data_IF_185830756490
#
_entry.id   IF_185830756490
#
_cell.length_a   1.000
_cell.length_b   1.000
_cell.length_c   1.000
_cell.angle_alpha   90.00
_cell.angle_beta   90.00
_cell.angle_gamma   90.00
#
_symmetry.space_group_name_H-M   'P 1'
#
loop_
_entity.id
_entity.type
_entity.pdbx_description
1 polymer ?
#
# COMPACT_ATOMS: atom_id res chain seq x y z
N UNK A 1 -1.52 -6.94 -8.77
CA UNK A 1 -2.47 -5.87 -9.83
C UNK A 1 -1.94 -4.43 -9.01
N UNK A 2 -1.60 -3.95 -10.00
CA UNK A 2 -0.84 -2.45 -9.45
C UNK A 2 -1.70 -1.17 -9.91
N UNK A 3 -2.40 -1.29 -10.36
CA UNK A 3 -3.34 -0.09 -9.93
C UNK A 3 -4.41 -0.56 -8.80
N UNK A 4 -5.17 0.58 -7.96
CA UNK A 4 -5.78 -0.20 -7.03
C UNK A 4 -6.56 -1.48 -7.57
N UNK A 5 -6.88 -2.45 -6.90
CA UNK A 5 -7.43 -3.93 -7.36
C UNK A 5 -8.92 -3.89 -7.71
N UNK A 6 -9.09 -2.70 -7.77
CA UNK A 6 -10.63 -2.24 -7.90
C UNK A 6 -10.77 -2.09 -9.66
N UNK A 7 -11.62 -2.06 -10.49
CA UNK A 7 -11.75 -1.97 -12.14
C UNK A 7 -10.52 -2.45 -12.61
N UNK A 8 -10.10 -3.69 -12.13
CA UNK A 8 -8.86 -4.56 -12.75
C UNK A 8 -7.61 -3.47 -12.97
N UNK A 9 -7.65 -2.07 -11.48
CA UNK A 9 -6.40 -1.53 -12.19
C UNK A 9 -6.76 -0.09 -12.83
N UNK A 10 -7.39 0.22 -13.35
CA UNK A 10 -8.22 1.11 -13.82
C UNK A 10 -8.06 2.56 -12.99
N UNK A 11 -8.27 2.38 -11.60
CA UNK A 11 -7.83 3.48 -11.04
C UNK A 11 -6.20 3.74 -10.94
N UNK A 12 -5.81 5.27 -10.83
CA UNK A 12 -4.59 5.63 -10.71
C UNK A 12 -4.38 5.82 -9.11
N UNK A 13 -3.20 5.55 -9.16
CA UNK A 13 -2.49 6.07 -7.29
C UNK A 13 -1.34 7.23 -7.69
N UNK A 14 -1.92 8.32 -7.07
CA UNK A 14 -1.11 9.64 -7.04
C UNK A 14 -0.79 9.68 -5.62
N UNK A 15 1.10 10.47 -6.46
CA UNK A 15 2.38 10.56 -5.98
C UNK A 15 1.45 11.32 -4.90
N UNK A 16 2.07 11.62 -3.26
CA UNK A 16 2.03 12.54 -2.63
C UNK A 16 3.46 13.80 -2.32
N UNK A 17 3.02 14.67 -2.47
CA UNK A 17 4.27 15.73 -2.08
C UNK A 17 4.81 15.30 -0.78
N UNK A 18 6.09 15.63 -0.47
CA UNK A 18 6.67 15.90 0.40
C UNK A 18 6.30 16.22 1.59
N UNK A 19 5.68 17.29 1.53
CA UNK A 19 4.87 18.03 2.60
C UNK A 19 3.81 17.24 3.26
N UNK A 20 2.81 16.34 2.27
CA UNK A 20 2.12 15.92 2.49
C UNK A 20 1.88 14.34 3.47
N UNK A 21 3.43 13.31 2.90
CA UNK A 21 4.24 12.12 2.96
C UNK A 21 4.22 12.53 4.98
N UNK A 22 5.10 13.74 5.41
CA UNK A 22 5.24 14.24 6.48
C UNK A 22 4.05 14.65 7.61
N UNK A 23 2.96 14.95 6.94
CA UNK A 23 1.75 14.92 7.80
C UNK A 23 0.75 13.50 7.93
N UNK A 24 0.86 12.54 7.09
CA UNK A 24 0.69 11.37 7.11
C UNK A 24 1.49 10.79 8.36
N UNK A 25 2.83 11.11 8.16
CA UNK A 25 3.77 10.17 9.82
C UNK A 25 3.27 10.90 11.01
N UNK A 26 2.86 12.07 10.84
CA UNK A 26 2.67 12.97 11.87
C UNK A 26 1.19 12.55 12.78
N UNK A 27 0.20 11.90 11.57
CA UNK A 27 -1.37 11.83 12.30
C UNK A 27 -1.33 10.34 12.83
N UNK A 28 -0.44 8.96 12.28
CA UNK A 28 -0.94 7.68 12.20
C UNK A 28 0.36 7.35 13.16
N UNK A 29 0.22 6.95 14.73
CA UNK A 29 1.32 6.09 15.28
C UNK A 29 0.92 4.93 15.30
N UNK A 30 -0.12 4.36 15.23
CA UNK A 30 -0.72 3.09 15.46
C UNK A 30 -0.10 2.20 14.34
N UNK A 31 -0.58 1.06 14.98
CA UNK A 31 0.31 -0.50 14.34
C UNK A 31 -0.69 -1.27 13.60
N UNK A 32 -1.29 -2.18 12.38
CA UNK A 32 -1.94 -2.98 11.95
C UNK A 32 -2.53 -3.37 13.15
N UNK A 33 -1.73 -3.76 13.92
CA UNK A 33 -2.01 -5.07 14.95
C UNK A 33 -2.80 -4.23 16.02
N UNK A 34 -2.85 -2.82 16.19
CA UNK A 34 -3.77 -2.00 17.04
C UNK A 34 -4.79 -1.35 16.62
N UNK A 35 -4.59 -1.78 15.26
CA UNK A 35 -6.17 -1.38 14.51
C UNK A 35 -6.76 -2.44 13.99
N UNK A 36 -6.64 -3.18 14.14
CA UNK A 36 -7.51 -4.77 14.09
C UNK A 36 -7.60 -5.32 15.61
N UNK A 37 -6.70 -5.05 16.02
CA UNK A 37 -6.70 -6.24 17.47
C UNK A 37 -6.68 -7.03 17.72
N UNK A 38 -7.91 -8.16 18.26
CA UNK A 38 -8.44 -9.46 18.03
C UNK A 38 -8.89 -9.76 16.69
N UNK A 39 -9.68 -8.84 16.01
CA UNK A 39 -10.01 -8.87 14.66
C UNK A 39 -8.98 -9.55 13.52
N UNK A 40 -7.26 -8.94 13.86
CA UNK A 40 -6.41 -9.71 13.36
C UNK A 40 -6.20 -11.35 13.13
N UNK A 41 -6.41 -11.67 14.67
CA UNK A 41 -6.32 -13.19 14.94
C UNK A 41 -7.19 -13.90 14.18
N UNK A 42 -8.41 -13.47 14.49
CA UNK A 42 -9.94 -14.31 13.26
C UNK A 42 -9.35 -13.95 11.57
N UNK A 43 -8.99 -13.50 11.53
CA UNK A 43 -8.73 -12.51 10.16
C UNK A 43 -7.49 -12.73 9.70
N UNK A 44 -6.70 -13.76 9.49
CA UNK A 44 -5.24 -12.97 9.44
C UNK A 44 -5.23 -13.09 7.95
N UNK A 45 -5.52 -13.42 6.70
CA UNK A 45 -5.32 -12.93 5.90
C UNK A 45 -5.46 -11.55 4.88
N UNK A 46 -6.00 -10.26 6.29
CA UNK A 46 -6.12 -9.18 6.23
C UNK A 46 -4.37 -8.57 5.84
N UNK A 47 -3.24 -9.76 6.48
CA UNK A 47 -2.44 -9.18 6.73
C UNK A 47 -1.11 -10.09 5.71
N UNK A 48 -0.73 -9.48 4.70
CA UNK A 48 0.17 -10.14 3.58
C UNK A 48 1.23 -10.74 4.18
N UNK A 49 2.16 -11.61 4.24
CA UNK A 49 3.85 -12.48 4.14
C UNK A 49 4.82 -10.54 4.23
N UNK A 50 5.59 -10.88 4.88
CA UNK A 50 6.95 -9.96 4.99
C UNK A 50 6.53 -8.79 5.77
N UNK A 51 5.20 -8.79 5.82
CA UNK A 51 4.53 -7.41 6.44
C UNK A 51 4.79 -7.46 8.31
N UNK A 52 5.47 -6.48 9.11
CA UNK A 52 5.09 -6.45 10.68
C UNK A 52 4.40 -5.89 10.91
N UNK A 53 2.76 -6.29 11.41
CA UNK A 53 2.03 -5.89 11.93
C UNK A 53 2.18 -4.90 13.12
N UNK A 54 2.90 -5.32 14.11
CA UNK A 54 3.50 -4.44 15.13
C UNK A 54 4.23 -3.03 15.17
N UNK A 55 4.49 -3.39 13.99
CA UNK A 55 5.19 -1.99 13.41
C UNK A 55 4.41 -0.86 12.97
N UNK A 56 4.67 0.53 13.71
CA UNK A 56 3.67 1.47 13.55
C UNK A 56 3.59 2.09 11.95
N UNK A 57 2.45 2.57 11.72
CA UNK A 57 2.25 2.87 10.61
C UNK A 57 3.10 3.94 9.73
N UNK A 58 3.32 5.24 10.64
CA UNK A 58 4.52 6.19 10.21
C UNK A 58 6.24 6.09 10.31
N UNK A 59 6.30 4.78 10.51
CA UNK A 59 7.48 4.06 10.05
C UNK A 59 7.65 3.41 8.93
N UNK A 60 6.79 3.15 7.81
CA UNK A 60 6.67 3.14 6.53
C UNK A 60 6.09 4.53 5.51
N UNK A 61 7.08 4.83 4.66
CA UNK A 61 6.86 5.75 3.94
C UNK A 61 5.12 5.60 2.88
N UNK A 62 4.35 6.45 3.34
CA UNK A 62 2.75 6.48 2.59
C UNK A 62 3.64 7.39 1.51
N UNK A 63 3.74 6.96 0.03
CA UNK A 63 4.26 7.83 -0.93
C UNK A 63 2.97 8.01 -2.15
N UNK A 64 1.52 6.98 -1.96
CA UNK A 64 0.93 7.51 -2.89
C UNK A 64 -0.60 7.41 -2.50
N UNK A 65 -1.60 7.74 -2.93
CA UNK A 65 -2.83 7.69 -2.45
C UNK A 65 -3.96 6.98 -3.82
N UNK A 66 -4.64 6.73 -3.93
CA UNK A 66 -5.39 6.04 -4.65
C UNK A 66 -6.82 6.46 -4.92
N UNK A 67 -7.56 7.37 -5.81
CA UNK A 67 -8.63 8.02 -5.96
C UNK A 67 -9.48 6.80 -6.74
N UNK A 68 -9.78 6.01 -5.61
CA UNK A 68 -11.29 5.59 -6.18
C UNK A 68 -12.39 5.98 -5.79
N UNK A 69 -13.87 5.85 -6.02
CA UNK A 69 -14.95 5.96 -5.87
C UNK A 69 -15.53 6.05 -4.34
N UNK A 70 -14.53 6.59 -3.54
CA UNK A 70 -14.92 6.57 -1.50
C UNK A 70 -14.14 5.38 -1.17
N UNK A 71 -13.70 4.69 -1.47
CA UNK A 71 -12.64 3.73 -1.13
C UNK A 71 -10.74 4.28 -0.70
N UNK A 72 -10.22 3.55 0.48
CA UNK A 72 -9.52 3.77 0.42
C UNK A 72 -8.58 2.96 0.14
N UNK A 73 -7.30 3.43 -0.81
CA UNK A 73 -6.00 2.24 -0.71
C UNK A 73 -4.72 3.55 -0.95
N UNK A 74 -3.34 3.01 -0.50
CA UNK A 74 -2.64 3.47 0.20
C UNK A 74 -1.21 2.89 0.01
N UNK A 75 -0.08 3.50 -0.65
CA UNK A 75 0.81 2.88 -1.03
C UNK A 75 1.99 3.19 0.06
N UNK A 76 2.78 1.88 0.43
CA UNK A 76 3.90 2.30 1.57
C UNK A 76 5.46 1.91 0.94
N UNK A 77 6.10 2.13 1.15
CA UNK A 77 7.75 1.95 1.22
C UNK A 77 7.63 1.39 2.56
N UNK A 78 8.15 0.05 3.10
CA UNK A 78 8.47 -0.61 3.92
C UNK A 78 9.95 -0.74 4.21
N UNK A 79 10.36 -0.28 5.50
CA UNK A 79 11.82 -0.05 5.77
C UNK A 79 12.17 -1.02 6.76
N UNK A 80 11.19 -1.93 7.42
CA UNK A 80 11.50 -2.84 8.73
C UNK A 80 10.41 -3.53 8.39
N UNK A 81 10.91 -4.89 7.29
CA UNK A 81 9.83 -5.67 6.73
C UNK A 81 10.31 -6.82 7.84
N UNK A 82 9.21 -8.04 8.52
CA UNK A 82 9.46 -9.35 9.21
C UNK A 82 10.66 -10.10 7.99
N UNK A 83 10.95 -11.01 8.46
CA UNK A 83 11.77 -12.60 8.00
C UNK A 83 10.51 -12.74 6.85
N UNK A 84 11.23 -12.71 5.68
CA UNK A 84 10.34 -13.35 4.26
C UNK A 84 10.18 -12.31 3.58
N UNK A 85 10.08 -10.70 4.28
CA UNK A 85 9.92 -9.34 3.51
C UNK A 85 11.47 -9.15 2.41
N UNK A 86 11.30 -7.79 2.37
CA UNK A 86 12.27 -7.42 1.45
C UNK A 86 12.58 -5.65 1.66
N UNK A 87 13.87 -5.44 2.46
CA UNK A 87 13.72 -3.96 2.68
C UNK A 87 13.54 -3.02 1.57
N UNK A 88 12.69 -2.18 2.05
CA UNK A 88 12.24 -1.18 0.65
C UNK A 88 10.85 -1.67 -0.18
N UNK A 89 10.14 -2.93 0.04
CA UNK A 89 9.04 -3.31 -0.58
C UNK A 89 8.16 -2.71 -0.78
N UNK A 90 7.06 -2.55 -1.46
CA UNK A 90 6.21 -1.73 -1.76
C UNK A 90 4.50 -2.97 -1.37
N UNK A 91 4.10 -1.92 0.12
CA UNK A 91 3.03 -2.43 0.72
C UNK A 91 1.56 -1.70 0.38
N UNK A 92 0.60 -2.03 -0.14
CA UNK A 92 -0.79 -1.59 -0.43
C UNK A 92 -1.09 -1.80 0.67
N UNK A 93 -2.29 -0.96 0.84
CA UNK A 93 -3.96 -0.70 1.70
C UNK A 93 -4.43 -0.85 1.03
N UNK A 94 -5.77 -1.71 0.98
CA UNK A 94 -7.01 -1.69 0.17
C UNK A 94 -8.06 -2.00 1.66
N UNK A 95 -8.83 -0.65 1.31
CA UNK A 95 -9.88 -0.48 2.44
C UNK A 95 -11.21 -1.08 1.37
N UNK A 96 -12.00 -2.13 2.20
CA UNK A 96 -13.37 -2.83 1.97
C UNK A 96 -13.11 -3.75 1.23
N UNK A 97 -12.67 -5.35 0.84
CA UNK A 97 -12.20 -5.50 2.16
C UNK A 97 -10.65 -5.51 2.52
N UNK A 98 -10.39 -5.34 3.93
CA UNK A 98 -9.17 -4.82 4.28
C UNK A 98 -8.22 -5.21 3.94
N UNK A 99 -7.19 -5.30 3.88
CA UNK A 99 -6.08 -5.84 3.26
C UNK A 99 -4.72 -5.21 3.02
N UNK A 100 -3.56 -5.51 3.48
CA UNK A 100 -2.24 -5.28 3.34
C UNK A 100 -1.46 -6.13 2.76
N UNK A 101 -0.65 -5.86 1.61
CA UNK A 101 0.04 -6.84 0.89
C UNK A 101 1.32 -6.19 0.19
N UNK A 102 2.11 -7.06 -0.10
CA UNK A 102 3.42 -6.93 -0.66
C UNK A 102 3.16 -7.13 -2.24
N UNK A 103 2.95 -5.66 -2.59
CA UNK A 103 3.22 -5.96 -4.29
C UNK A 103 4.51 -5.97 -5.29
N UNK A 104 5.06 -5.25 -4.52
CA UNK A 104 6.36 -5.24 -4.89
C UNK A 104 7.70 -5.55 -3.92
N UNK A 105 8.97 -6.12 -4.74
CA UNK A 105 9.57 -6.44 -3.61
C UNK A 105 11.02 -4.75 -3.62
N UNK A 106 10.52 -4.25 -4.25
CA UNK A 106 10.71 -2.79 -4.43
C UNK A 106 10.43 -1.74 -4.95
N UNK A 107 10.43 -0.25 -5.08
CA UNK A 107 10.05 0.88 -5.65
C UNK A 107 10.43 0.88 -7.39
N UNK A 108 11.78 0.08 -7.66
CA UNK A 108 12.43 0.48 -9.17
C UNK A 108 11.32 -0.96 -9.67
N UNK A 109 11.36 -2.13 -8.75
CA UNK A 109 10.34 -3.06 -9.50
C UNK A 109 8.67 -2.56 -9.59
N UNK A 110 8.24 -2.43 -8.85
CA UNK A 110 7.21 -1.54 -8.51
C UNK A 110 6.99 -0.16 -10.24
N UNK A 111 7.98 0.35 -10.51
CA UNK A 111 7.62 1.27 -11.96
C UNK A 111 7.76 0.43 -12.53
N UNK A 112 8.40 -0.77 -12.57
CA UNK A 112 9.49 -1.76 -13.44
C UNK A 112 8.00 -2.70 -14.46
N UNK A 113 6.85 -2.45 -13.22
CA UNK A 113 5.87 -3.32 -13.67
C UNK A 113 4.21 -2.47 -14.05
N UNK A 114 4.87 -1.38 -13.65
CA UNK A 114 3.71 0.04 -14.47
C UNK A 114 4.16 0.43 -15.73
N UNK A 115 5.25 -0.15 -16.26
CA UNK A 115 5.96 0.03 -17.30
C UNK A 115 5.24 -1.28 -18.75
N UNK A 116 5.67 -2.13 -18.27
CA UNK A 116 5.68 -3.42 -18.73
C UNK A 116 3.78 -3.54 -18.53
N UNK A 117 2.89 -2.86 -17.72
CA UNK A 117 1.39 -2.44 -18.26
C UNK A 117 0.48 -1.82 -18.75
N UNK A 118 2.18 -0.81 -19.83
CA UNK A 118 2.00 0.03 -20.43
C UNK A 118 0.82 1.08 -19.88
N UNK A 119 1.06 1.08 -18.53
CA UNK A 119 0.27 2.14 -17.65
C UNK A 119 -1.05 1.94 -17.48
N UNK A 120 -1.62 0.91 -17.30
CA UNK A 120 -3.12 0.44 -17.25
C UNK A 120 -4.24 1.34 -17.21
N UNK A 121 -3.82 2.52 -16.22
CA UNK A 121 -4.62 3.67 -16.04
C UNK A 121 -4.84 4.65 -16.23
N UNK A 122 -3.84 5.07 -17.68
CA UNK A 122 -3.78 5.96 -18.37
C UNK A 122 -5.27 5.39 -19.16
N UNK A 123 -6.57 6.05 -19.41
CA UNK A 123 -7.36 6.34 -20.76
C UNK A 123 -6.81 7.14 -21.52
N UNK A 124 -6.56 5.96 -23.18
CA UNK A 124 -6.18 7.05 -23.74
C UNK A 124 -7.66 7.58 -24.93
N UNK A 125 -7.62 9.01 -24.93
CA UNK A 125 -9.39 9.67 -25.41
C UNK A 125 -8.95 8.82 -26.77
N UNK A 126 -10.06 7.85 -28.16
CA UNK A 126 -10.33 8.04 -28.63
C UNK A 126 -10.40 8.89 -29.46
#
# INVERSE_FOLDING_TARGET
MLGSDVEDGGYPYYLRSVAQIFEDQQQWDDSIRSIYEEWLDDEPEILGDGIDADLPMNRRLCFSHCMNNGGTSMLYLDFNPTPGGTVGQVVRYLHDPDSYAVIAPSFDAYLQQLIDRDYAFIRHDD
#
